data_IF_056549085973
#
_entry.id   IF_056549085973
#
_cell.length_a   1.000
_cell.length_b   1.000
_cell.length_c   1.000
_cell.angle_alpha   90.00
_cell.angle_beta   90.00
_cell.angle_gamma   90.00
#
_symmetry.space_group_name_H-M   'P 1'
#
loop_
_entity.id
_entity.type
_entity.pdbx_description
1 polymer ?
#
# COMPACT_ATOMS: atom_id res chain seq x y z
N UNK A 1 54.08 -6.55 -19.75
CA UNK A 1 52.83 -6.37 -19.98
C UNK A 1 52.63 -7.71 -18.82
N UNK A 2 51.46 -7.24 -18.20
CA UNK A 2 51.12 -8.41 -16.52
C UNK A 2 50.36 -9.34 -17.46
N UNK A 3 51.44 -10.40 -17.42
CA UNK A 3 50.56 -11.81 -17.55
C UNK A 3 49.00 -12.40 -16.86
N UNK A 4 48.28 -12.29 -17.70
CA UNK A 4 46.56 -12.34 -16.77
C UNK A 4 46.43 -13.49 -16.72
N UNK A 5 46.98 -13.98 -15.29
CA UNK A 5 46.91 -15.89 -15.03
C UNK A 5 45.29 -16.05 -14.78
N UNK A 6 44.77 -16.48 -16.28
CA UNK A 6 43.85 -17.44 -16.03
C UNK A 6 43.33 -18.80 -15.60
N UNK A 7 44.28 -19.09 -14.77
CA UNK A 7 44.12 -20.18 -14.15
C UNK A 7 43.76 -19.85 -12.51
N UNK A 8 44.34 -18.61 -12.34
CA UNK A 8 43.52 -17.93 -10.70
C UNK A 8 42.05 -17.45 -10.93
N UNK A 9 41.22 -17.72 -12.12
CA UNK A 9 39.64 -17.34 -12.36
C UNK A 9 39.06 -18.58 -11.83
N UNK A 10 38.36 -18.04 -10.80
CA UNK A 10 37.19 -18.84 -10.03
C UNK A 10 35.86 -18.60 -10.86
N UNK A 11 35.46 -19.74 -11.49
CA UNK A 11 34.03 -19.76 -11.71
C UNK A 11 32.60 -19.61 -10.29
N UNK A 12 32.48 -18.07 -10.27
CA UNK A 12 31.00 -18.48 -9.01
C UNK A 12 30.15 -19.19 -9.35
N UNK A 13 29.60 -20.02 -8.28
CA UNK A 13 28.93 -21.02 -8.64
C UNK A 13 27.46 -20.30 -8.50
N UNK A 14 26.86 -19.83 -9.17
CA UNK A 14 25.79 -19.31 -9.62
C UNK A 14 24.57 -20.58 -9.86
N UNK A 15 24.98 -21.65 -9.74
CA UNK A 15 24.58 -22.56 -10.32
C UNK A 15 23.11 -23.19 -9.11
N UNK A 16 24.18 -23.15 -7.84
CA UNK A 16 23.48 -23.82 -6.41
C UNK A 16 23.15 -21.90 -5.60
N UNK A 17 23.31 -20.82 -6.38
CA UNK A 17 23.13 -19.82 -5.37
C UNK A 17 21.57 -19.57 -6.39
N UNK A 18 21.40 -19.44 -7.40
CA UNK A 18 20.14 -19.94 -8.08
C UNK A 18 18.83 -20.74 -7.50
N UNK A 19 17.81 -19.72 -6.73
CA UNK A 19 16.70 -21.24 -5.88
C UNK A 19 15.70 -20.46 -7.17
N UNK A 20 15.03 -21.79 -7.33
CA UNK A 20 13.71 -21.45 -8.23
C UNK A 20 12.27 -20.99 -7.09
N UNK A 21 11.80 -19.54 -7.75
CA UNK A 21 10.59 -19.49 -7.35
C UNK A 21 9.87 -20.68 -7.03
N UNK A 22 9.35 -20.87 -5.96
CA UNK A 22 8.43 -21.91 -5.35
C UNK A 22 7.46 -21.21 -4.63
N UNK A 23 6.10 -21.57 -4.15
CA UNK A 23 5.23 -21.33 -3.71
C UNK A 23 4.54 -21.96 -2.55
N UNK A 24 5.32 -22.12 -1.53
CA UNK A 24 4.44 -22.94 -0.42
C UNK A 24 3.11 -23.36 -0.21
N UNK A 25 2.73 -24.53 0.14
CA UNK A 25 1.52 -25.11 0.09
C UNK A 25 1.18 -24.52 1.43
N UNK A 26 -0.13 -23.52 1.77
CA UNK A 26 -0.68 -23.53 2.72
C UNK A 26 -2.10 -23.67 3.29
N UNK A 27 -2.71 -24.32 4.70
CA UNK A 27 -3.75 -24.54 4.84
C UNK A 27 -4.46 -23.24 5.98
N UNK A 28 -5.41 -23.85 5.27
CA UNK A 28 -6.50 -22.54 7.05
C UNK A 28 -6.06 -23.02 8.10
N UNK A 29 -6.17 -21.81 9.02
CA UNK A 29 -6.18 -22.04 10.56
C UNK A 29 -7.10 -22.62 11.11
N UNK A 30 -8.06 -23.16 10.45
CA UNK A 30 -9.49 -23.90 10.67
C UNK A 30 -9.34 -24.67 12.23
N UNK A 31 -10.63 -24.07 12.71
CA UNK A 31 -10.52 -24.92 14.59
C UNK A 31 -10.29 -26.53 14.53
N UNK A 32 -9.65 -26.59 15.18
CA UNK A 32 -8.81 -28.21 15.06
C UNK A 32 -9.86 -29.04 16.29
N UNK A 33 -9.34 -30.34 16.18
CA UNK A 33 -10.38 -31.37 17.19
C UNK A 33 -10.21 -30.82 18.92
N UNK A 34 -9.33 -30.11 19.12
CA UNK A 34 -9.39 -29.51 20.26
C UNK A 34 -10.62 -28.77 21.04
N UNK A 35 -10.89 -28.95 21.99
CA UNK A 35 -12.32 -28.43 22.81
C UNK A 35 -12.31 -26.77 22.70
N UNK A 36 -10.86 -26.02 22.25
CA UNK A 36 -10.93 -24.94 22.16
C UNK A 36 -9.81 -24.97 21.11
N UNK A 37 -10.11 -23.61 20.38
CA UNK A 37 -9.26 -23.16 19.48
C UNK A 37 -9.52 -21.94 20.12
N UNK A 38 -8.12 -21.16 19.61
CA UNK A 38 -7.83 -19.41 20.09
C UNK A 38 -6.86 -19.13 19.49
N UNK A 39 -7.01 -17.40 18.90
CA UNK A 39 -6.61 -16.73 18.24
C UNK A 39 -6.25 -15.34 19.14
N UNK A 40 -5.34 -15.03 18.73
CA UNK A 40 -4.47 -13.54 18.74
C UNK A 40 -3.43 -13.57 18.32
N UNK A 41 -3.69 -11.29 17.80
CA UNK A 41 -2.74 -11.64 16.77
C UNK A 41 -1.10 -10.77 17.31
N UNK A 42 -0.59 -11.57 17.19
CA UNK A 42 0.91 -11.52 17.27
C UNK A 42 1.78 -10.46 16.35
N UNK A 43 1.30 -10.46 15.54
CA UNK A 43 1.69 -9.59 14.55
C UNK A 43 1.33 -7.51 14.57
N UNK A 44 0.56 -7.18 15.42
CA UNK A 44 -0.14 -6.45 15.49
C UNK A 44 0.93 -5.02 16.02
N UNK A 45 1.80 -5.27 16.21
CA UNK A 45 3.28 -4.31 16.71
C UNK A 45 4.01 -4.04 15.27
N UNK A 46 4.22 -4.80 14.63
CA UNK A 46 5.16 -5.14 13.75
C UNK A 46 4.24 -4.03 12.32
N UNK A 47 2.84 -4.74 12.10
CA UNK A 47 1.60 -4.15 11.04
C UNK A 47 1.83 -2.92 11.66
N UNK A 48 1.36 -2.69 12.50
CA UNK A 48 0.97 -1.20 13.15
C UNK A 48 1.96 -0.21 12.89
N UNK A 49 3.51 -0.88 13.08
CA UNK A 49 4.95 0.13 13.13
C UNK A 49 5.01 0.39 11.06
N UNK A 50 4.83 -0.49 10.24
CA UNK A 50 4.29 -0.52 9.00
C UNK A 50 3.49 0.79 8.55
N UNK A 51 2.46 0.56 9.13
CA UNK A 51 1.11 1.80 9.08
C UNK A 51 1.80 2.85 9.46
N UNK A 52 2.42 3.30 10.39
CA UNK A 52 2.85 4.34 10.89
C UNK A 52 3.79 5.32 10.60
N UNK A 53 4.71 4.47 9.72
CA UNK A 53 6.35 4.46 9.18
C UNK A 53 6.05 4.78 7.71
N UNK A 54 5.30 3.93 7.19
CA UNK A 54 4.91 4.04 5.60
C UNK A 54 4.12 4.67 5.29
N UNK A 55 4.24 6.06 4.94
CA UNK A 55 3.03 6.92 4.21
C UNK A 55 2.32 6.46 3.04
N UNK A 56 2.86 6.08 2.12
CA UNK A 56 1.79 5.20 1.16
C UNK A 56 0.87 4.36 1.79
N UNK A 57 1.27 3.40 2.17
CA UNK A 57 0.40 2.39 3.26
C UNK A 57 -0.22 3.21 3.93
N UNK A 58 -0.43 4.26 4.95
CA UNK A 58 -1.09 5.07 5.47
C UNK A 58 -2.10 5.32 4.93
N UNK A 59 -1.78 5.95 3.76
CA UNK A 59 -2.66 6.97 2.89
C UNK A 59 -3.81 5.91 2.22
N UNK A 60 -3.15 4.86 2.39
CA UNK A 60 -4.12 3.67 1.46
C UNK A 60 -5.43 3.41 2.42
N UNK A 61 -5.07 2.86 3.60
CA UNK A 61 -6.01 2.50 4.63
C UNK A 61 -6.63 3.61 5.48
N UNK A 62 -6.04 4.58 5.18
CA UNK A 62 -6.86 5.80 5.61
C UNK A 62 -8.05 6.18 4.61
N UNK A 63 -7.64 5.77 3.11
CA UNK A 63 -8.82 6.55 1.84
C UNK A 63 -9.47 5.41 1.84
N UNK A 64 -9.27 4.19 2.25
CA UNK A 64 -10.10 3.05 1.91
C UNK A 64 -11.21 3.57 3.34
N UNK A 65 -10.42 3.38 4.35
CA UNK A 65 -11.33 3.65 5.49
C UNK A 65 -12.52 4.83 5.61
N UNK A 66 -11.94 6.23 4.88
CA UNK A 66 -12.84 7.43 4.72
C UNK A 66 -13.62 7.48 3.89
N UNK A 67 -13.37 6.30 2.55
CA UNK A 67 -14.56 6.05 1.28
C UNK A 67 -15.83 5.11 1.72
N UNK A 68 -15.49 4.39 2.63
CA UNK A 68 -16.49 2.89 3.23
C UNK A 68 -17.23 3.99 3.80
N UNK A 69 -16.49 4.87 5.06
CA UNK A 69 -17.48 5.93 6.45
C UNK A 69 -18.17 6.58 5.26
N UNK A 70 -17.42 7.35 4.50
CA UNK A 70 -17.72 8.46 2.82
C UNK A 70 -18.25 9.32 4.09
N UNK A 71 -19.86 9.70 3.71
CA UNK A 71 -20.56 11.35 4.31
C UNK A 71 -20.91 10.94 5.80
N UNK A 72 -20.56 9.44 6.27
CA UNK A 72 -21.47 8.97 7.48
C UNK A 72 -22.55 7.66 7.40
N UNK A 73 -23.57 7.35 8.58
CA UNK A 73 -24.45 6.42 8.17
C UNK A 73 -26.00 7.62 8.03
N UNK A 74 -26.86 6.95 7.74
CA UNK A 74 -28.68 7.20 8.12
C UNK A 74 -28.98 6.30 8.49
N UNK A 75 -30.27 6.36 9.21
CA UNK A 75 -30.64 5.44 9.48
C UNK A 75 -32.13 6.44 10.52
N UNK A 76 -33.50 5.53 10.78
CA UNK A 76 -34.14 6.40 11.67
C UNK A 76 -34.03 7.30 12.62
N UNK A 77 -34.51 8.15 12.62
CA UNK A 77 -34.42 9.59 13.75
C UNK A 77 -34.04 8.87 15.30
N UNK A 78 -34.38 7.72 15.74
CA UNK A 78 -34.25 7.30 17.41
C UNK A 78 -33.31 7.00 17.27
N UNK A 79 -32.68 5.67 16.28
CA UNK A 79 -31.85 5.39 15.82
C UNK A 79 -30.69 6.51 15.49
N UNK A 80 -30.74 7.28 14.65
CA UNK A 80 -29.33 8.52 14.65
C UNK A 80 -28.99 9.49 15.83
N UNK A 81 -30.36 9.37 16.45
CA UNK A 81 -29.90 10.26 17.98
C UNK A 81 -29.23 9.49 19.31
N UNK A 82 -29.68 7.73 19.02
CA UNK A 82 -29.10 7.14 19.93
C UNK A 82 -27.42 6.79 19.63
N UNK A 83 -26.97 6.81 18.29
CA UNK A 83 -25.99 6.17 18.12
C UNK A 83 -24.87 7.76 18.15
N UNK A 84 -25.39 9.08 17.82
CA UNK A 84 -24.93 10.33 18.27
C UNK A 84 -24.53 10.29 19.85
N UNK A 85 -25.40 9.58 20.80
CA UNK A 85 -24.77 9.53 22.15
C UNK A 85 -23.07 8.49 22.22
N UNK A 86 -23.08 7.59 21.38
CA UNK A 86 -21.59 6.80 21.30
C UNK A 86 -20.25 8.00 21.88
N UNK A 87 -19.55 7.60 22.68
CA UNK A 87 -18.63 8.81 22.66
C UNK A 87 -17.18 7.61 22.61
N UNK A 88 -17.25 6.19 22.67
CA UNK A 88 -16.02 5.63 22.32
C UNK A 88 -15.24 5.80 24.06
N UNK A 89 -13.94 6.33 23.83
CA UNK A 89 -12.98 6.61 24.67
C UNK A 89 -13.42 7.88 25.48
N UNK A 90 -14.69 8.48 25.31
CA UNK A 90 -14.80 10.09 25.92
C UNK A 90 -15.02 11.08 24.55
N UNK A 91 -14.41 11.24 23.48
CA UNK A 91 -13.99 12.36 22.59
C UNK A 91 -14.62 11.45 21.03
N UNK A 92 -14.66 10.29 20.66
CA UNK A 92 -14.76 9.39 19.45
C UNK A 92 -16.90 9.63 19.09
N UNK A 93 -16.72 9.71 18.31
CA UNK A 93 -18.32 9.34 17.77
C UNK A 93 -18.43 7.82 17.03
N UNK A 94 -19.84 7.68 16.81
CA UNK A 94 -19.34 5.95 16.12
C UNK A 94 -19.03 6.32 15.07
N UNK A 95 -18.99 7.40 13.87
CA UNK A 95 -18.48 6.83 12.54
C UNK A 95 -17.06 6.76 13.07
N UNK A 96 -16.16 7.69 13.62
CA UNK A 96 -14.90 7.69 14.18
C UNK A 96 -14.43 5.91 14.68
N UNK A 97 -15.18 5.72 15.23
CA UNK A 97 -15.28 4.20 16.24
C UNK A 97 -15.59 2.93 14.91
N UNK A 98 -16.15 2.99 14.31
CA UNK A 98 -16.12 2.29 12.87
C UNK A 98 -15.30 2.51 11.94
N UNK A 99 -14.99 3.86 11.42
CA UNK A 99 -13.51 4.54 10.58
C UNK A 99 -12.52 3.70 11.43
N UNK A 100 -12.13 3.77 12.74
CA UNK A 100 -11.28 3.23 13.35
C UNK A 100 -10.62 1.73 12.89
N UNK A 101 -12.25 0.98 13.39
CA UNK A 101 -12.31 -0.68 13.27
C UNK A 101 -11.89 -0.96 11.77
N UNK A 102 -12.47 -0.19 10.91
CA UNK A 102 -12.29 -0.68 9.27
C UNK A 102 -10.17 -0.58 9.15
N UNK A 103 -9.48 0.29 10.06
CA UNK A 103 -8.22 0.74 9.57
C UNK A 103 -8.00 -0.48 10.49
N UNK A 104 -8.00 -1.33 11.42
CA UNK A 104 -7.75 -1.65 12.55
C UNK A 104 -7.95 -3.39 11.73
N UNK A 105 -8.79 -3.64 11.44
CA UNK A 105 -9.34 -4.68 10.53
C UNK A 105 -7.90 -4.92 8.97
N UNK A 106 -8.16 -3.86 8.39
CA UNK A 106 -7.30 -3.75 7.15
C UNK A 106 -5.89 -3.82 7.78
N UNK A 107 -4.93 -3.43 8.79
CA UNK A 107 -4.06 -3.36 8.96
C UNK A 107 -3.62 -4.87 9.76
N UNK A 108 -4.63 -5.68 10.85
CA UNK A 108 -3.92 -7.03 11.08
C UNK A 108 -5.01 -8.13 10.96
N UNK A 109 -5.79 -7.76 10.25
CA UNK A 109 -6.89 -8.82 10.21
C UNK A 109 -8.64 -8.89 10.66
N UNK A 110 -8.40 -8.57 11.79
CA UNK A 110 -9.50 -8.56 12.91
C UNK A 110 -9.24 -6.95 13.54
N UNK A 111 -10.77 -6.45 13.87
CA UNK A 111 -10.71 -5.30 14.88
C UNK A 111 -12.10 -5.72 15.65
N UNK A 112 -11.88 -5.36 17.17
CA UNK A 112 -12.53 -5.30 17.94
C UNK A 112 -13.09 -4.08 19.04
N UNK A 113 -14.34 -3.94 19.63
CA UNK A 113 -15.01 -3.23 20.14
C UNK A 113 -15.64 -3.76 20.98
N UNK A 114 -15.62 -3.18 22.69
CA UNK A 114 -16.09 -3.76 23.81
C UNK A 114 -17.80 -2.88 23.49
N UNK A 115 -18.73 -3.77 23.70
CA UNK A 115 -20.27 -3.43 23.29
C UNK A 115 -20.39 -3.64 24.66
N UNK A 116 -20.96 -1.85 25.06
CA UNK A 116 -21.57 -1.86 26.41
C UNK A 116 -22.89 -1.22 26.19
N UNK A 117 -23.72 -1.81 27.62
CA UNK A 117 -25.30 -1.75 27.32
C UNK A 117 -25.63 -1.56 28.88
N UNK A 118 -26.71 -1.16 28.88
CA UNK A 118 -27.65 -0.48 29.98
C UNK A 118 -28.22 -1.99 30.23
N UNK A 119 -28.72 -1.98 31.30
CA UNK A 119 -29.53 -3.15 32.40
C UNK A 119 -30.71 -3.83 31.47
N UNK A 120 -30.82 -2.62 30.26
CA UNK A 120 -32.19 -2.97 29.23
C UNK A 120 -31.68 -3.71 28.45
N UNK A 121 -30.68 -3.51 28.10
CA UNK A 121 -29.90 -3.99 27.11
C UNK A 121 -29.76 -2.83 26.04
N UNK A 122 -29.71 -2.13 25.94
CA UNK A 122 -29.71 -0.60 25.10
C UNK A 122 -28.18 -0.45 24.98
N UNK A 123 -27.97 -0.20 23.50
CA UNK A 123 -26.16 0.06 23.61
C UNK A 123 -25.91 1.49 24.29
N UNK A 124 -25.02 1.52 24.85
CA UNK A 124 -24.47 2.75 25.63
C UNK A 124 -23.33 3.20 24.76
N UNK A 125 -22.74 2.52 24.58
CA UNK A 125 -21.40 2.81 24.09
C UNK A 125 -20.15 1.59 23.23
N UNK A 126 -19.43 1.85 22.04
CA UNK A 126 -18.52 1.18 21.93
C UNK A 126 -16.97 1.73 22.06
N UNK A 127 -16.27 1.09 22.78
CA UNK A 127 -15.25 0.88 22.88
C UNK A 127 -14.13 0.54 22.07
N UNK A 128 -13.41 0.40 20.98
CA UNK A 128 -12.27 -0.20 20.05
C UNK A 128 -11.26 -0.57 21.09
N UNK A 129 -10.87 -1.70 20.81
CA UNK A 129 -9.80 -2.44 21.17
C UNK A 129 -8.61 -3.01 21.06
N UNK A 130 -7.50 -3.21 21.12
CA UNK A 130 -6.32 -3.17 20.30
C UNK A 130 -6.76 -4.92 20.22
N UNK A 131 -6.08 -5.53 19.43
CA UNK A 131 -6.03 -6.47 18.75
C UNK A 131 -5.01 -7.43 19.23
N UNK A 132 -3.81 -7.13 19.39
CA UNK A 132 -3.03 -7.73 20.46
C UNK A 132 -3.18 -8.06 22.22
N UNK A 133 -4.55 -7.42 22.45
CA UNK A 133 -4.89 -7.27 23.95
C UNK A 133 -6.25 -8.36 23.60
N UNK A 134 -6.66 -8.74 22.44
CA UNK A 134 -7.93 -9.33 22.42
C UNK A 134 -7.81 -10.91 22.20
N UNK A 135 -8.02 -11.97 22.66
CA UNK A 135 -7.80 -13.54 22.54
C UNK A 135 -9.10 -14.24 21.77
N UNK A 136 -9.51 -14.20 20.60
CA UNK A 136 -10.68 -14.82 20.54
C UNK A 136 -10.89 -16.37 20.62
N UNK A 137 -11.71 -16.89 21.13
CA UNK A 137 -11.66 -18.54 21.46
C UNK A 137 -12.96 -18.76 20.81
N UNK A 138 -12.90 -20.32 19.74
CA UNK A 138 -13.66 -21.05 19.15
C UNK A 138 -14.27 -22.14 20.09
N UNK A 139 -14.75 -23.20 19.43
CA UNK A 139 -15.01 -24.67 19.51
C UNK A 139 -14.65 -25.46 18.23
N UNK A 140 -14.78 -26.58 18.93
CA UNK A 140 -14.37 -27.60 17.47
C UNK A 140 -14.91 -27.41 16.28
N UNK A 141 -16.12 -26.27 16.46
CA UNK A 141 -17.36 -26.02 15.15
C UNK A 141 -16.83 -25.05 14.26
N UNK A 142 -15.18 -24.07 15.40
CA UNK A 142 -15.30 -22.79 14.68
C UNK A 142 -16.18 -21.61 14.77
N UNK A 143 -17.17 -22.09 16.22
CA UNK A 143 -18.02 -21.35 16.47
C UNK A 143 -17.11 -19.99 17.83
N UNK A 144 -17.53 -18.96 17.81
CA UNK A 144 -16.84 -18.01 19.17
C UNK A 144 -17.70 -18.41 19.99
N UNK A 145 -17.22 -19.14 21.00
CA UNK A 145 -17.39 -19.11 22.72
C UNK A 145 -17.34 -17.84 23.72
N UNK A 146 -16.41 -17.48 23.47
CA UNK A 146 -16.09 -15.62 24.70
C UNK A 146 -14.44 -15.56 23.68
N UNK A 147 -14.46 -14.04 24.08
CA UNK A 147 -13.36 -13.24 23.53
C UNK A 147 -12.54 -13.14 25.47
N UNK A 148 -11.46 -12.88 25.39
CA UNK A 148 -10.54 -12.59 26.21
C UNK A 148 -9.32 -11.41 25.99
N UNK A 149 -10.05 -10.55 27.12
CA UNK A 149 -8.76 -9.82 27.29
C UNK A 149 -7.89 -9.41 27.66
N UNK A 150 -6.66 -9.96 27.47
CA UNK A 150 -5.24 -9.99 28.03
C UNK A 150 -4.85 -9.15 29.19
N UNK A 151 -4.74 -9.15 30.41
CA UNK A 151 -4.09 -8.07 30.97
C UNK A 151 -2.81 -7.77 30.92
N UNK A 152 -2.06 -6.65 30.53
CA UNK A 152 -0.65 -6.12 30.34
C UNK A 152 -0.01 -6.51 31.51
N UNK A 153 -0.50 -6.61 32.34
CA UNK A 153 -0.08 -6.31 34.01
C UNK A 153 -0.09 -7.50 34.25
N UNK A 154 1.00 -8.17 34.80
CA UNK A 154 1.33 -9.43 35.13
C UNK A 154 0.91 -9.83 36.52
N UNK A 155 -0.13 -10.96 36.98
CA UNK A 155 -0.87 -11.24 37.74
C UNK A 155 -2.52 -10.77 38.02
N UNK A 156 -3.06 -9.99 37.22
CA UNK A 156 -4.23 -9.15 37.21
C UNK A 156 -4.83 -10.28 36.03
N UNK A 157 -6.06 -10.86 36.46
CA UNK A 157 -6.83 -11.50 35.83
C UNK A 157 -7.48 -11.19 34.59
N UNK A 158 -7.08 -11.75 32.89
CA UNK A 158 -7.94 -11.26 31.92
C UNK A 158 -9.08 -10.88 32.22
N UNK A 159 -9.84 -10.09 31.67
CA UNK A 159 -11.26 -10.11 31.56
C UNK A 159 -11.68 -10.87 30.27
N UNK A 160 -12.61 -11.78 30.86
CA UNK A 160 -13.88 -12.49 29.68
C UNK A 160 -14.60 -11.59 29.14
N UNK A 161 -15.49 -11.62 28.06
CA UNK A 161 -15.86 -11.75 27.64
C UNK A 161 -17.01 -12.61 26.59
N UNK A 162 -18.32 -12.40 26.33
CA UNK A 162 -19.35 -13.30 25.69
C UNK A 162 -19.26 -12.62 24.57
N UNK A 163 -19.97 -13.71 23.40
CA UNK A 163 -19.76 -13.37 21.92
C UNK A 163 -20.62 -11.56 21.73
N UNK A 164 -22.01 -11.68 22.55
CA UNK A 164 -22.45 -11.10 21.77
C UNK A 164 -22.08 -9.31 22.72
N UNK A 165 -21.04 -9.35 23.36
CA UNK A 165 -20.44 -8.48 24.13
C UNK A 165 -19.10 -7.74 23.17
N UNK A 166 -19.17 -8.22 22.52
CA UNK A 166 -17.97 -7.60 21.17
C UNK A 166 -18.04 -7.59 19.83
N UNK A 167 -18.24 -6.15 19.35
CA UNK A 167 -18.40 -6.19 18.13
C UNK A 167 -16.96 -6.38 17.06
N UNK A 168 -16.81 -7.78 16.68
CA UNK A 168 -16.12 -8.17 15.58
C UNK A 168 -16.21 -8.28 14.06
N UNK A 169 -14.89 -7.26 13.35
CA UNK A 169 -14.68 -7.12 11.84
C UNK A 169 -13.49 -8.05 11.69
N UNK A 170 -13.92 -8.85 10.77
CA UNK A 170 -13.07 -9.63 10.10
C UNK A 170 -12.53 -9.03 8.76
N UNK A 171 -11.48 -9.29 8.34
CA UNK A 171 -11.18 -9.02 6.69
C UNK A 171 -11.40 -10.10 5.80
N UNK A 172 -11.75 -9.99 4.69
CA UNK A 172 -11.45 -10.95 3.92
C UNK A 172 -10.80 -13.22 4.58
N UNK A 173 -11.56 -13.35 5.13
CA UNK A 173 -11.59 -14.65 5.82
C UNK A 173 -11.94 -15.49 4.21
N UNK A 174 -11.29 -16.32 4.74
CA UNK A 174 -11.18 -17.70 3.70
C UNK A 174 -11.44 -18.93 4.43
N UNK A 175 -12.71 -19.12 3.31
CA UNK A 175 -13.10 -20.55 4.10
C UNK A 175 -14.04 -20.85 5.63
N UNK A 176 -13.04 -21.36 6.54
CA UNK A 176 -13.03 -22.07 7.96
C UNK A 176 -11.58 -21.18 8.89
N UNK A 177 -10.86 -20.21 8.28
CA UNK A 177 -10.12 -19.35 9.10
C UNK A 177 -10.73 -18.59 9.87
N UNK A 178 -10.37 -18.49 11.17
CA UNK A 178 -10.64 -18.18 12.69
C UNK A 178 -10.34 -16.79 12.55
N UNK A 179 -9.88 -16.24 11.82
CA UNK A 179 -9.31 -15.07 12.14
C UNK A 179 -9.77 -14.10 10.43
N UNK A 180 -9.32 -13.10 10.57
CA UNK A 180 -8.93 -12.30 9.34
C UNK A 180 -7.89 -12.11 8.59
N UNK A 181 -7.26 -11.32 7.26
CA UNK A 181 -6.24 -11.56 6.85
C UNK A 181 -5.96 -10.16 6.65
N UNK A 182 -4.90 -9.83 7.06
CA UNK A 182 -3.81 -8.18 6.85
C UNK A 182 -3.62 -8.46 5.73
N UNK A 183 -3.53 -6.92 4.88
CA UNK A 183 -3.15 -6.18 3.71
C UNK A 183 -1.91 -6.49 3.71
N UNK A 184 -1.29 -6.04 5.30
CA UNK A 184 0.27 -6.00 4.64
C UNK A 184 1.26 -7.15 4.83
N UNK A 185 1.05 -8.02 4.75
CA UNK A 185 1.82 -9.61 4.61
C UNK A 185 2.06 -9.18 3.00
N UNK A 186 0.99 -8.97 2.18
CA UNK A 186 0.55 -9.26 0.55
C UNK A 186 1.60 -7.89 -0.33
N UNK A 187 1.88 -6.76 0.57
CA UNK A 187 2.42 -6.01 -0.22
C UNK A 187 3.49 -5.55 1.13
N UNK A 188 4.51 -6.29 2.02
CA UNK A 188 5.52 -6.24 2.66
C UNK A 188 6.78 -6.19 1.62
N UNK A 189 6.72 -7.35 0.87
CA UNK A 189 8.05 -7.28 0.16
C UNK A 189 8.22 -6.35 -1.37
N UNK A 190 6.89 -5.97 -1.61
CA UNK A 190 7.15 -4.19 -2.53
C UNK A 190 7.45 -3.28 -1.79
N UNK A 191 6.83 -3.12 -0.40
CA UNK A 191 7.25 -2.09 0.57
C UNK A 191 8.75 -2.34 0.70
N UNK A 192 9.37 -3.49 1.11
CA UNK A 192 10.58 -3.43 1.19
C UNK A 192 11.36 -3.06 0.23
N UNK A 193 11.48 -3.38 -1.05
CA UNK A 193 12.03 -3.71 -2.36
C UNK A 193 11.73 -1.78 -3.01
N UNK A 194 10.74 -0.98 -2.73
CA UNK A 194 11.23 -0.01 -2.63
C UNK A 194 11.86 0.77 -2.18
N UNK A 195 11.91 0.79 -0.51
CA UNK A 195 12.65 1.46 0.38
C UNK A 195 13.83 1.56 0.19
N UNK A 196 14.44 0.14 -0.18
CA UNK A 196 15.70 -0.38 -0.26
C UNK A 196 16.26 0.48 -1.41
N UNK A 197 15.14 0.27 -2.62
CA UNK A 197 15.58 0.97 -4.07
C UNK A 197 15.78 2.69 -4.04
N UNK A 198 15.25 3.02 -2.50
CA UNK A 198 14.75 4.88 -3.03
C UNK A 198 16.10 5.00 -2.06
N UNK A 199 16.46 4.26 -1.17
CA UNK A 199 17.91 4.61 0.11
C UNK A 199 19.42 4.02 -0.94
N UNK A 200 19.20 3.11 -1.70
CA UNK A 200 20.40 2.80 -2.80
C UNK A 200 20.74 4.04 -3.69
N UNK A 201 19.02 4.18 -4.11
CA UNK A 201 19.47 5.64 -5.23
C UNK A 201 19.50 7.17 -4.52
N UNK A 202 19.03 7.34 -3.20
CA UNK A 202 19.41 8.55 -2.22
C UNK A 202 21.21 8.66 -1.99
N UNK A 203 21.67 7.31 -2.30
CA UNK A 203 23.12 7.58 -2.14
C UNK A 203 23.78 7.56 -3.83
N UNK A 204 23.33 7.31 -4.50
CA UNK A 204 23.67 7.55 -5.80
C UNK A 204 23.50 8.97 -5.70
N UNK A 205 22.63 9.31 -5.67
CA UNK A 205 22.23 11.53 -5.54
C UNK A 205 23.02 11.72 -5.04
N UNK A 206 23.40 11.25 -3.69
CA UNK A 206 24.32 11.81 -2.69
C UNK A 206 25.41 11.95 -3.60
N UNK A 207 26.34 11.14 -3.94
CA UNK A 207 27.60 10.64 -4.50
C UNK A 207 27.58 12.04 -5.64
N UNK A 208 26.14 11.89 -6.84
CA UNK A 208 25.98 13.24 -7.50
C UNK A 208 26.86 14.22 -7.10
N UNK A 209 25.94 14.79 -5.93
CA UNK A 209 26.33 16.11 -5.24
C UNK A 209 27.64 16.72 -4.69
N UNK A 210 27.75 15.11 -3.30
CA UNK A 210 29.29 15.26 -3.15
C UNK A 210 30.02 13.86 -3.69
N UNK A 211 30.79 13.81 -4.29
CA UNK A 211 31.64 13.02 -5.34
C UNK A 211 32.77 12.53 -4.68
N UNK A 212 33.01 11.06 -4.66
CA UNK A 212 33.97 10.01 -4.25
C UNK A 212 35.03 10.57 -5.33
N UNK A 213 36.60 10.97 -4.12
CA UNK A 213 37.46 11.45 -5.36
C UNK A 213 38.05 10.21 -4.99
N UNK A 214 39.45 9.53 -5.87
CA UNK A 214 40.77 9.11 -5.52
C UNK A 214 41.55 10.09 -5.90
N UNK A 215 42.55 9.87 -4.68
CA UNK A 215 44.06 10.95 -4.93
C UNK A 215 45.10 10.11 -5.11
N UNK A 216 45.53 10.43 -5.86
CA UNK A 216 46.98 9.65 -6.04
C UNK A 216 48.08 10.64 -5.84
N UNK A 217 48.99 9.83 -4.55
CA UNK A 217 49.73 11.14 -3.43
C UNK A 217 51.19 10.12 -3.44
N UNK A 218 52.26 10.76 -4.18
CA UNK A 218 53.56 10.45 -4.14
C UNK A 218 54.31 10.40 -2.68
N UNK A 219 53.67 9.82 -1.78
CA UNK A 219 54.08 9.73 -0.34
C UNK A 219 53.73 8.10 0.18
N UNK A 220 54.13 7.63 1.21
CA UNK A 220 53.51 6.43 1.64
C UNK A 220 53.53 7.13 3.63
N UNK A 221 54.13 8.13 3.82
CA UNK A 221 54.18 8.64 4.92
C UNK A 221 52.79 8.56 5.77
N UNK A 222 52.17 8.05 6.34
CA UNK A 222 51.10 8.08 6.94
C UNK A 222 50.60 9.06 8.11
N UNK A 223 51.71 9.98 8.75
CA UNK A 223 51.54 11.33 9.08
C UNK A 223 51.55 12.31 7.84
N UNK A 224 52.08 12.52 6.33
CA UNK A 224 51.43 13.55 5.40
C UNK A 224 50.02 13.25 4.81
N UNK A 225 49.57 11.53 4.70
CA UNK A 225 48.55 11.32 4.02
C UNK A 225 47.69 12.02 5.13
N UNK A 226 47.68 11.71 6.20
CA UNK A 226 46.66 11.94 7.62
C UNK A 226 46.38 13.94 7.06
N UNK A 227 47.23 14.75 7.11
CA UNK A 227 47.62 16.09 7.69
C UNK A 227 47.00 15.90 5.41
N UNK A 228 47.04 15.85 5.13
CA UNK A 228 46.64 16.05 3.36
C UNK A 228 44.86 15.82 3.89
N UNK A 229 44.83 14.12 4.03
CA UNK A 229 43.25 14.40 4.07
C UNK A 229 42.28 15.41 5.14
N UNK A 230 42.60 15.64 6.46
CA UNK A 230 42.30 16.88 7.19
C UNK A 230 42.08 17.91 6.72
N UNK A 231 43.42 18.82 5.96
CA UNK A 231 43.39 19.85 4.96
C UNK A 231 41.81 20.06 4.13
N UNK A 232 42.11 18.71 3.27
CA UNK A 232 40.88 18.13 2.28
C UNK A 232 39.63 18.18 2.91
N UNK A 233 39.51 17.63 3.89
CA UNK A 233 37.96 17.49 4.86
C UNK A 233 38.16 18.16 5.21
N UNK A 234 38.36 19.66 5.54
CA UNK A 234 38.53 20.54 6.25
C UNK A 234 37.68 22.02 4.97
N UNK A 235 38.74 21.95 3.88
CA UNK A 235 38.19 22.52 2.65
C UNK A 235 36.49 21.92 2.28
N UNK A 236 36.47 21.02 1.58
CA UNK A 236 35.04 19.82 2.02
C UNK A 236 34.36 20.40 2.70
N UNK A 237 34.26 20.71 3.93
CA UNK A 237 33.20 20.73 4.83
C UNK A 237 32.87 22.11 5.04
N UNK A 238 33.78 23.27 4.82
CA UNK A 238 33.63 24.51 4.83
C UNK A 238 33.24 24.92 3.28
N UNK A 239 33.03 24.48 2.41
CA UNK A 239 32.72 24.97 0.84
C UNK A 239 34.37 25.72 0.81
N UNK A 240 35.48 25.25 0.98
CA UNK A 240 36.64 26.05 0.83
C UNK A 240 37.47 25.80 -0.68
N UNK A 241 37.91 26.55 -1.51
CA UNK A 241 38.67 25.85 -2.55
C UNK A 241 40.12 25.18 -1.91
N UNK A 242 40.71 23.88 -2.51
CA UNK A 242 42.01 23.62 -2.16
C UNK A 242 42.88 23.71 -3.15
N UNK A 243 43.92 24.58 -3.15
CA UNK A 243 45.00 24.48 -3.93
C UNK A 243 46.07 24.17 -3.50
N UNK A 244 46.81 22.52 -4.88
CA UNK A 244 47.43 21.72 -4.54
C UNK A 244 48.01 22.15 -5.06
N UNK A 245 49.89 21.94 -5.29
CA UNK A 245 51.18 22.36 -6.33
C UNK A 245 50.84 21.10 -7.61
N UNK A 246 50.82 21.59 -8.16
CA UNK A 246 51.42 20.88 -9.74
C UNK A 246 52.05 19.60 -9.27
N UNK A 247 51.55 18.49 -9.69
CA UNK A 247 52.50 17.19 -9.50
C UNK A 247 52.68 16.50 -8.32
N UNK A 248 52.12 17.07 -6.77
CA UNK A 248 51.96 16.76 -5.36
C UNK A 248 50.48 15.57 -5.10
N UNK A 249 49.44 15.97 -5.99
CA UNK A 249 48.19 15.11 -5.86
C UNK A 249 47.56 15.17 -7.36
N UNK A 250 46.80 14.43 -7.67
CA UNK A 250 45.94 14.50 -8.85
C UNK A 250 44.62 13.48 -8.47
N UNK A 251 43.60 14.68 -8.03
CA UNK A 251 42.73 13.91 -8.12
C UNK A 251 41.81 13.45 -8.96
N UNK A 252 41.04 12.69 -9.01
CA UNK A 252 40.43 11.69 -9.61
C UNK A 252 38.92 11.20 -9.42
N UNK A 253 38.19 12.13 -10.18
CA UNK A 253 36.58 12.17 -9.83
C UNK A 253 36.61 10.47 -9.89
N UNK A 254 36.12 9.68 -8.86
CA UNK A 254 34.73 8.91 -9.40
C UNK A 254 33.62 9.07 -9.61
N UNK A 255 33.52 9.22 -11.06
CA UNK A 255 32.12 8.85 -11.80
C UNK A 255 31.95 8.13 -12.60
N UNK A 256 30.32 7.82 -12.45
CA UNK A 256 29.85 6.72 -12.92
C UNK A 256 29.03 7.51 -14.17
N UNK A 257 29.19 7.01 -15.74
CA UNK A 257 28.92 7.98 -16.47
C UNK A 257 27.53 7.85 -16.41
N UNK A 258 26.82 9.12 -17.17
CA UNK A 258 25.22 8.90 -17.02
C UNK A 258 24.88 8.44 -17.73
N UNK A 259 24.15 7.36 -17.39
CA UNK A 259 23.58 5.92 -18.32
C UNK A 259 24.02 4.65 -18.51
N UNK A 260 25.06 4.77 -17.76
CA UNK A 260 26.17 3.47 -17.33
C UNK A 260 25.34 2.49 -16.51
N UNK A 261 24.69 2.90 -15.73
CA UNK A 261 23.56 2.08 -14.55
C UNK A 261 22.25 2.31 -15.08
N UNK A 262 21.70 0.66 -14.90
CA UNK A 262 20.01 0.94 -14.70
C UNK A 262 19.32 2.15 -14.67
N UNK A 263 18.56 2.71 -14.70
CA UNK A 263 18.06 3.42 -14.27
C UNK A 263 17.25 3.20 -13.04
N UNK A 264 16.87 3.01 -11.84
CA UNK A 264 15.90 2.50 -11.31
C UNK A 264 14.94 2.83 -10.56
N UNK A 265 14.26 4.36 -11.41
CA UNK A 265 13.27 5.11 -11.39
C UNK A 265 11.84 4.59 -11.95
N UNK A 266 12.38 3.61 -12.88
CA UNK A 266 11.31 3.17 -13.85
C UNK A 266 10.89 1.99 -12.96
N UNK A 267 11.81 1.11 -12.33
CA UNK A 267 11.60 0.00 -11.03
C UNK A 267 10.69 0.39 -10.34
N UNK A 268 10.91 1.75 -9.89
CA UNK A 268 10.59 2.26 -8.56
C UNK A 268 8.98 2.93 -8.54
N UNK A 269 8.95 3.11 -10.16
CA UNK A 269 7.27 3.69 -9.99
C UNK A 269 6.42 2.64 -10.53
N UNK A 270 6.84 1.05 -11.11
CA UNK A 270 6.23 -0.15 -11.18
C UNK A 270 6.07 -0.58 -9.99
N UNK A 271 6.88 -0.75 -8.65
CA UNK A 271 6.88 -0.99 -7.59
C UNK A 271 5.66 0.08 -6.63
N UNK A 272 5.61 1.56 -7.10
CA UNK A 272 4.68 2.22 -6.30
C UNK A 272 3.16 1.55 -7.18
N UNK A 273 3.07 1.51 -8.56
CA UNK A 273 1.86 1.28 -8.98
C UNK A 273 1.32 -0.41 -8.54
N UNK A 274 2.18 -1.56 -8.74
CA UNK A 274 1.85 -2.45 -8.08
C UNK A 274 1.42 -2.41 -6.59
N UNK A 275 2.37 -1.33 -5.90
CA UNK A 275 1.49 -1.61 -4.90
C UNK A 275 0.46 -1.10 -4.36
N UNK A 276 -0.38 0.01 -4.95
CA UNK A 276 -1.49 0.46 -5.14
C UNK A 276 -2.78 -0.25 -5.39
N UNK A 277 -2.27 -1.22 -6.57
CA UNK A 277 -3.10 -2.41 -7.13
C UNK A 277 -3.17 -3.28 -5.97
N UNK A 278 -2.24 -3.64 -5.45
CA UNK A 278 -2.47 -4.77 -4.45
C UNK A 278 -2.95 -4.26 -3.34
N UNK A 279 -3.35 -3.23 -2.91
CA UNK A 279 -4.07 -2.53 -1.83
C UNK A 279 -5.31 -2.29 -2.25
N UNK A 280 -5.49 -2.07 -3.20
CA UNK A 280 -7.00 -2.00 -4.02
C UNK A 280 -7.18 -0.65 -3.58
N UNK A 281 -6.23 0.22 -3.99
CA UNK A 281 -6.91 1.92 -4.23
C UNK A 281 -6.32 2.71 -4.75
N UNK A 282 -6.66 2.57 -6.18
CA UNK A 282 -5.93 3.43 -7.19
C UNK A 282 -5.75 5.02 -6.86
N UNK A 283 -4.67 5.27 -7.76
CA UNK A 283 -3.77 6.47 -7.26
C UNK A 283 -4.59 7.70 -7.55
N UNK A 284 -5.45 7.22 -8.73
CA UNK A 284 -6.66 8.83 -9.02
C UNK A 284 -6.96 9.10 -7.60
N UNK A 285 -7.42 8.13 -6.66
CA UNK A 285 -8.43 8.69 -5.62
C UNK A 285 -7.59 9.07 -4.33
N UNK A 286 -5.96 8.78 -4.52
CA UNK A 286 -5.23 9.42 -3.30
C UNK A 286 -5.11 10.96 -4.01
N UNK A 287 -5.66 11.69 -5.05
CA UNK A 287 -4.91 12.96 -5.59
C UNK A 287 -3.43 12.95 -5.96
N UNK A 288 -2.94 11.18 -6.88
CA UNK A 288 -2.14 11.57 -7.95
C UNK A 288 -2.79 11.14 -9.25
N UNK A 289 -2.68 11.95 -9.81
CA UNK A 289 -3.21 11.89 -10.96
C UNK A 289 -1.90 11.77 -12.16
N UNK A 290 -1.29 10.93 -12.61
CA UNK A 290 -0.13 10.38 -13.76
C UNK A 290 -1.00 9.91 -15.09
N UNK A 291 -0.98 10.81 -15.41
CA UNK A 291 -1.55 10.51 -17.03
C UNK A 291 -2.80 9.44 -17.24
N UNK A 292 -3.71 9.79 -16.80
CA UNK A 292 -4.94 9.26 -16.96
C UNK A 292 -5.67 9.82 -17.74
N UNK A 293 -6.24 9.18 -18.84
CA UNK A 293 -7.32 10.10 -19.96
C UNK A 293 -8.64 10.09 -18.80
N UNK A 294 -9.64 10.93 -19.42
CA UNK A 294 -10.95 10.51 -18.58
C UNK A 294 -11.56 9.04 -18.50
N UNK A 295 -11.51 8.56 -19.87
CA UNK A 295 -12.12 7.14 -19.80
C UNK A 295 -11.73 6.46 -18.79
N UNK A 296 -10.38 6.58 -18.78
CA UNK A 296 -9.55 5.14 -17.69
C UNK A 296 -9.73 6.08 -16.67
N UNK A 297 -10.07 7.04 -16.16
CA UNK A 297 -10.20 7.75 -15.19
C UNK A 297 -11.67 6.88 -14.27
N UNK A 298 -12.26 7.19 -14.99
CA UNK A 298 -13.68 6.81 -14.87
C UNK A 298 -13.74 5.15 -14.18
N UNK A 299 -13.07 4.43 -15.69
CA UNK A 299 -13.63 3.11 -15.34
C UNK A 299 -12.92 2.30 -14.12
N UNK A 300 -11.59 3.21 -13.90
CA UNK A 300 -10.28 2.57 -12.57
C UNK A 300 -11.44 3.53 -11.03
N UNK A 301 -12.68 4.73 -11.27
CA UNK A 301 -13.14 5.16 -10.34
C UNK A 301 -14.41 4.03 -10.04
N UNK A 302 -14.95 3.73 -11.07
CA UNK A 302 -16.07 2.90 -11.04
C UNK A 302 -15.82 1.13 -10.45
N UNK A 303 -14.49 0.41 -10.67
CA UNK A 303 -13.93 -0.63 -9.79
C UNK A 303 -14.02 -0.26 -8.50
N UNK A 304 -13.18 0.84 -8.06
CA UNK A 304 -12.83 1.23 -6.49
C UNK A 304 -14.79 1.55 -6.02
N UNK A 305 -15.34 2.38 -6.70
CA UNK A 305 -16.92 2.28 -5.85
C UNK A 305 -17.14 1.25 -5.77
N UNK A 306 -17.16 0.29 -6.50
CA UNK A 306 -17.79 -1.30 -6.16
C UNK A 306 -17.52 -2.14 -5.46
N UNK A 307 -15.45 -1.98 -4.79
CA UNK A 307 -14.91 -2.52 -3.81
C UNK A 307 -15.35 -1.53 -2.39
N UNK A 308 -15.80 -0.16 -2.44
CA UNK A 308 -16.10 0.47 -1.44
C UNK A 308 -17.43 0.36 -1.02
N UNK A 309 -18.51 -0.24 -2.34
CA UNK A 309 -19.80 -0.50 -1.41
C UNK A 309 -19.76 -2.31 -1.20
N UNK A 310 -19.31 -3.08 -1.18
CA UNK A 310 -19.19 -4.18 -1.22
C UNK A 310 -18.62 -4.22 0.84
N UNK A 311 -18.10 -3.42 0.71
CA UNK A 311 -17.27 -3.19 1.96
C UNK A 311 -18.36 -2.51 2.93
N UNK A 312 -18.72 -1.50 2.67
CA UNK A 312 -20.01 -0.68 3.18
C UNK A 312 -21.45 -1.50 3.70
N UNK A 313 -21.58 -2.88 2.72
CA UNK A 313 -22.48 -3.90 2.87
C UNK A 313 -22.23 -4.24 4.08
N UNK A 314 -20.96 -5.15 3.72
CA UNK A 314 -20.43 -5.69 5.01
C UNK A 314 -20.16 -5.50 5.98
N UNK A 315 -19.96 -3.78 6.25
CA UNK A 315 -19.99 -3.24 7.66
C UNK A 315 -21.71 -3.05 8.20
N UNK A 316 -22.63 -2.87 7.57
CA UNK A 316 -23.79 -2.37 7.82
C UNK A 316 -24.49 -3.69 8.34
N UNK A 317 -24.80 -5.19 7.77
CA UNK A 317 -24.94 -6.24 7.97
C UNK A 317 -23.80 -6.71 9.34
N UNK A 318 -22.71 -6.59 9.40
CA UNK A 318 -21.67 -6.54 10.78
C UNK A 318 -22.78 -5.74 12.01
N UNK A 319 -22.76 -4.77 12.08
CA UNK A 319 -24.07 -3.59 12.58
C UNK A 319 -25.30 -3.92 13.17
N UNK A 320 -25.71 -4.43 11.64
CA UNK A 320 -27.14 -5.15 12.05
C UNK A 320 -27.19 -6.63 12.84
N UNK A 321 -26.25 -7.26 12.43
CA UNK A 321 -26.26 -9.16 12.95
C UNK A 321 -25.39 -8.80 14.43
N UNK A 322 -24.56 -8.03 14.61
CA UNK A 322 -24.18 -7.69 16.00
C UNK A 322 -24.50 -6.75 17.45
N UNK A 323 -24.93 -5.85 16.47
CA UNK A 323 -25.35 -4.78 17.40
C UNK A 323 -27.00 -4.74 17.15
N UNK A 324 -27.39 -5.32 16.27
CA UNK A 324 -29.02 -4.90 16.27
C UNK A 324 -29.62 -3.86 15.89
N UNK A 325 -28.83 -2.94 15.14
CA UNK A 325 -28.89 -1.62 14.84
C UNK A 325 -28.78 -1.56 13.07
N UNK A 326 -29.90 -1.02 12.20
CA UNK A 326 -30.04 -0.83 10.51
C UNK A 326 -29.49 0.96 10.78
N UNK A 327 -28.02 0.80 9.77
CA UNK A 327 -27.60 1.60 8.98
C UNK A 327 -27.20 1.14 8.09
N UNK A 328 -27.43 2.55 7.01
CA UNK A 328 -26.86 3.08 5.76
C UNK A 328 -25.82 4.18 5.96
N UNK A 329 -24.52 3.11 4.98
CA UNK A 329 -23.38 3.93 5.14
C UNK A 329 -23.96 5.22 3.43
N UNK A 330 -23.52 5.94 3.75
CA UNK A 330 -23.70 6.72 2.08
C UNK A 330 -22.43 7.26 1.85
N UNK A 331 -22.34 7.13 0.40
CA UNK A 331 -21.10 6.96 -0.25
C UNK A 331 -21.06 8.78 -0.59
N UNK A 332 -20.00 9.19 -0.49
CA UNK A 332 -19.10 10.20 -0.46
C UNK A 332 -19.05 11.36 -1.54
N UNK A 333 -19.65 10.41 -3.08
CA UNK A 333 -20.21 11.04 -4.16
C UNK A 333 -20.06 10.48 -4.83
N UNK A 334 -21.00 10.14 -6.38
CA UNK A 334 -20.66 9.10 -7.40
C UNK A 334 -20.75 9.94 -8.89
N UNK A 335 -19.74 9.45 -9.50
CA UNK A 335 -19.90 9.99 -10.56
C UNK A 335 -20.25 9.28 -11.93
N UNK A 336 -21.31 8.74 -11.69
CA UNK A 336 -21.78 7.74 -12.20
C UNK A 336 -22.97 8.64 -13.17
N UNK A 337 -23.42 9.70 -12.76
CA UNK A 337 -24.52 10.55 -13.60
C UNK A 337 -23.46 10.97 -14.54
N UNK A 338 -22.57 11.46 -14.26
CA UNK A 338 -21.38 11.93 -15.00
C UNK A 338 -20.54 10.95 -16.63
N UNK A 339 -20.31 9.86 -15.82
CA UNK A 339 -20.06 8.88 -16.66
C UNK A 339 -21.40 8.30 -17.95
N UNK A 340 -22.32 8.77 -17.45
CA UNK A 340 -23.56 8.02 -18.28
C UNK A 340 -23.55 9.29 -19.10
N UNK A 341 -23.83 10.42 -18.80
CA UNK A 341 -23.92 12.07 -19.77
C UNK A 341 -22.70 11.87 -21.15
N UNK A 342 -21.74 11.83 -21.00
CA UNK A 342 -20.96 11.54 -21.74
C UNK A 342 -20.83 10.70 -23.39
N UNK A 343 -22.60 9.84 -23.18
CA UNK A 343 -22.13 9.48 -24.73
C UNK A 343 -22.51 10.29 -25.44
N UNK A 344 -22.38 10.40 -26.73
CA UNK A 344 -22.82 11.34 -27.65
C UNK A 344 -23.92 10.63 -27.53
N UNK A 345 -25.24 11.96 -27.37
CA UNK A 345 -26.43 12.10 -27.84
C UNK A 345 -26.31 11.80 -29.59
N UNK A 346 -27.67 11.07 -29.73
CA UNK A 346 -27.54 10.35 -31.13
C UNK A 346 -27.14 12.00 -32.18
N UNK A 347 -27.77 13.07 -31.40
CA UNK A 347 -27.74 14.23 -31.83
C UNK A 347 -26.70 14.96 -32.72
N UNK A 348 -25.50 14.03 -32.31
CA UNK A 348 -23.93 14.51 -32.42
C UNK A 348 -23.48 13.65 -33.14
N UNK A 349 -24.11 12.89 -34.05
CA UNK A 349 -23.84 12.03 -35.23
C UNK A 349 -24.25 13.39 -36.61
N UNK A 350 -22.71 14.07 -36.68
CA UNK A 350 -22.05 14.73 -37.67
C UNK A 350 -22.76 14.13 -38.82
N UNK A 351 -23.35 15.13 -39.88
CA UNK A 351 -24.22 14.57 -40.95
C UNK A 351 -22.42 13.99 -41.95
N UNK A 352 -22.19 13.22 -41.99
CA UNK A 352 -21.07 12.87 -42.69
C UNK A 352 -21.29 13.56 -43.94
N UNK A 353 -20.70 14.41 -44.64
CA UNK A 353 -20.65 15.22 -45.74
C UNK A 353 -20.63 13.76 -46.87
N UNK A 354 -21.57 13.78 -47.94
CA UNK A 354 -21.52 12.82 -48.73
C UNK A 354 -19.94 12.98 -49.59
N UNK A 355 -19.20 12.10 -49.57
CA UNK A 355 -17.78 11.80 -50.17
C UNK A 355 -17.77 12.14 -51.32
N UNK A 356 -17.57 13.15 -51.95
CA UNK A 356 -17.36 13.63 -53.46
C UNK A 356 -16.51 12.07 -54.09
N UNK A 357 -17.37 11.80 -54.88
CA UNK A 357 -16.79 11.01 -56.35
C UNK A 357 -15.87 11.00 -56.34
N UNK A 358 -14.24 10.27 -56.41
CA UNK A 358 -13.05 10.33 -57.12
C UNK A 358 -13.14 10.35 -58.66
N UNK A 359 -13.03 11.79 -59.10
CA UNK A 359 -12.96 11.31 -60.68
C UNK A 359 -11.83 10.31 -61.41
N UNK A 360 -12.35 9.14 -61.72
CA UNK A 360 -11.18 8.49 -62.31
C UNK A 360 -10.30 9.06 -63.28
N UNK A 361 -9.17 8.79 -63.22
CA UNK A 361 -8.33 9.57 -64.16
C UNK A 361 -8.15 8.77 -65.29
N UNK A 362 -8.13 9.40 -66.73
CA UNK A 362 -8.26 9.11 -67.84
C UNK A 362 -7.52 8.80 -68.55
N UNK A 363 -7.75 7.08 -68.71
CA UNK A 363 -6.56 6.58 -69.48
C UNK A 363 -6.71 7.05 -70.69
N UNK A 364 -5.80 7.73 -71.15
CA UNK A 364 -5.22 7.92 -72.72
C UNK A 364 -4.17 7.58 -73.16
N UNK A 365 -4.22 6.03 -73.64
CA UNK A 365 -3.32 5.25 -74.38
C UNK A 365 -3.44 5.78 -75.58
N UNK A 366 -1.62 6.13 -75.73
CA UNK A 366 -1.23 6.58 -76.96
C UNK A 366 -0.43 6.03 -77.47
N UNK A 367 -0.80 5.20 -78.90
CA UNK A 367 -0.26 3.66 -79.81
C UNK A 367 0.30 4.88 -79.82
N UNK A 368 2.01 4.46 -79.86
CA UNK A 368 2.56 4.55 -81.12
C UNK A 368 3.18 3.43 -82.00
N UNK A 369 2.76 3.65 -83.29
CA UNK A 369 2.59 3.26 -84.46
C UNK A 369 4.09 3.53 -85.20
N UNK A 370 5.40 2.59 -85.20
CA UNK A 370 6.23 3.36 -85.87
C UNK A 370 5.82 3.50 -87.36
N UNK A 371 7.32 3.66 -88.14
CA UNK A 371 7.88 2.95 -89.11
C UNK A 371 8.94 4.23 -90.04
N UNK A 372 10.11 3.79 -90.29
CA UNK A 372 11.16 3.55 -91.10
C UNK A 372 11.66 4.91 -91.09
#
# INVERSE_FOLDING_TARGET
>A
MPETDIDSAIATDVKNTIVDYSVDSISTDAAGSQKETSWQSHNWSKNLGYYKTIPELKVAIDTKANWTIGAGFQAEEATTLHLGTIKGNGKDTFNSIIKNMIRIKTIDGDSYAEIIRDKEGVLLNLKPLSPDSVKSVQNMKGRFIRYEQINKIRGQKSRKFQPDEILHLSRERIADEIHGISVIPSVENIILMRNEAMADWKRVMHRNVDPLFIFHLDTDDAGEIAKFKATHDGARKNGENLYVPKGVVEPELVATAANASLNPLTWINQLNDYFFQAVNVPQIIIGNAKEFTDASGKIVYLAFEQSVKGEQLYIEEQILAQLGIEIRLTFPASLETDAISDRPSEVDLVEEEPIEEATQPNDTTQEIEGKT
#
